data_IF_412695033421
#
_entry.id   IF_412695033421
#
_cell.length_a   1.000
_cell.length_b   1.000
_cell.length_c   1.000
_cell.angle_alpha   90.00
_cell.angle_beta   90.00
_cell.angle_gamma   90.00
#
_symmetry.space_group_name_H-M   'P 1'
#
loop_
_entity.id
_entity.type
_entity.pdbx_description
1 polymer ?
#
# COMPACT_ATOMS: atom_id res chain seq x y z
N UNK A 1 -18.00 -0.39 -0.58
CA UNK A 1 -17.60 -1.72 -0.38
C UNK A 1 -15.87 -1.44 -0.23
N UNK A 2 -15.52 -1.87 1.21
CA UNK A 2 -14.16 -2.05 1.36
C UNK A 2 -12.79 -2.24 0.58
N UNK A 3 -12.02 -1.60 0.23
CA UNK A 3 -10.93 -1.80 -0.28
C UNK A 3 -10.11 -3.08 0.41
N UNK A 4 -10.60 -4.62 -0.14
CA UNK A 4 -10.28 -5.51 0.87
C UNK A 4 -8.55 -5.43 0.63
N UNK A 5 -8.36 -5.36 -0.55
CA UNK A 5 -6.91 -5.20 -0.82
C UNK A 5 -6.10 -4.18 -0.38
N UNK A 6 -6.06 -2.69 -0.11
CA UNK A 6 -5.66 -2.03 1.10
C UNK A 6 -5.19 -2.44 2.06
N UNK A 7 -6.55 -3.31 2.67
CA UNK A 7 -6.91 -3.19 3.95
C UNK A 7 -5.34 -4.55 3.77
N UNK A 8 -5.65 -6.02 3.26
CA UNK A 8 -4.50 -6.66 3.54
C UNK A 8 -3.41 -6.47 3.28
N UNK A 9 -2.88 -5.08 2.01
CA UNK A 9 -1.54 -4.27 2.20
C UNK A 9 -1.05 -4.19 3.39
N UNK A 10 -1.83 -3.58 4.22
CA UNK A 10 -1.94 -2.55 5.11
C UNK A 10 -1.87 -3.64 6.51
N UNK A 11 -2.28 -4.64 6.40
CA UNK A 11 -2.06 -5.23 7.65
C UNK A 11 -0.90 -6.49 7.45
N UNK A 12 -0.32 -6.70 6.46
CA UNK A 12 1.16 -7.44 6.19
C UNK A 12 2.34 -6.52 6.79
N UNK A 13 1.99 -5.35 6.29
CA UNK A 13 2.97 -4.20 5.87
C UNK A 13 3.36 -4.02 7.25
N UNK A 14 2.40 -3.72 8.56
CA UNK A 14 1.90 -3.90 9.83
C UNK A 14 2.34 -4.77 11.18
N UNK A 15 2.11 -6.09 10.64
CA UNK A 15 2.58 -7.31 11.40
C UNK A 15 4.01 -7.45 10.62
N UNK A 16 4.76 -7.14 9.74
CA UNK A 16 6.42 -7.36 9.45
C UNK A 16 7.06 -6.03 10.39
N UNK A 17 6.32 -5.36 10.35
CA UNK A 17 6.93 -3.79 10.94
C UNK A 17 7.03 -4.35 12.26
N UNK A 18 6.01 -4.50 12.54
CA UNK A 18 5.72 -4.56 14.15
C UNK A 18 6.37 -6.28 14.82
N UNK A 19 6.55 -7.05 13.82
CA UNK A 19 7.08 -8.38 13.91
C UNK A 19 8.32 -8.07 14.33
N UNK A 20 9.42 -6.94 13.94
CA UNK A 20 10.41 -7.01 14.21
C UNK A 20 11.64 -7.81 13.62
N UNK A 21 11.06 -8.31 12.44
CA UNK A 21 11.91 -9.93 11.55
C UNK A 21 13.14 -8.51 11.35
N UNK A 22 14.12 -9.31 11.70
CA UNK A 22 15.43 -8.85 11.32
C UNK A 22 16.42 -10.13 10.48
N UNK A 23 16.81 -9.77 9.68
CA UNK A 23 17.41 -11.35 9.19
C UNK A 23 19.18 -10.34 9.12
N UNK A 24 20.26 -11.57 9.63
CA UNK A 24 21.21 -11.11 9.74
C UNK A 24 22.19 -12.51 9.22
N UNK A 25 22.79 -11.88 8.36
CA UNK A 25 23.36 -13.14 7.38
C UNK A 25 24.52 -13.26 7.71
N UNK A 26 25.65 -12.56 7.60
CA UNK A 26 26.90 -12.04 8.75
C UNK A 26 27.19 -11.13 9.67
N UNK A 27 28.23 -11.23 10.55
CA UNK A 27 28.17 -10.08 11.70
C UNK A 27 28.20 -8.65 11.23
N UNK A 28 28.51 -8.55 9.98
CA UNK A 28 28.77 -7.18 9.39
C UNK A 28 27.47 -6.69 8.50
N UNK A 29 26.26 -7.85 8.08
CA UNK A 29 25.08 -7.54 7.32
C UNK A 29 24.48 -7.75 8.11
N UNK A 30 23.61 -7.11 8.61
CA UNK A 30 21.87 -7.03 9.32
C UNK A 30 21.19 -6.05 7.85
N UNK A 31 20.21 -7.25 7.53
CA UNK A 31 18.62 -6.49 7.25
C UNK A 31 18.38 -6.09 8.09
N UNK A 32 17.85 -4.44 8.12
CA UNK A 32 16.74 -4.18 9.16
C UNK A 32 15.49 -4.16 8.66
N UNK A 33 14.38 -4.76 9.94
CA UNK A 33 13.00 -4.73 9.53
C UNK A 33 12.48 -4.16 8.45
N UNK A 34 12.49 -2.47 8.43
CA UNK A 34 11.98 -1.88 8.01
C UNK A 34 12.23 -2.11 6.02
N UNK A 35 13.54 -2.88 6.11
CA UNK A 35 13.91 -2.73 4.83
C UNK A 35 12.76 -4.40 4.06
N UNK A 36 12.67 -5.25 4.96
CA UNK A 36 12.12 -6.47 5.05
C UNK A 36 10.55 -6.29 4.92
N UNK A 37 10.35 -5.44 5.18
CA UNK A 37 8.37 -4.66 5.04
C UNK A 37 8.56 -4.23 3.95
N UNK A 38 9.36 -3.48 3.44
CA UNK A 38 9.01 -2.97 2.45
C UNK A 38 9.55 -3.79 1.12
N UNK A 39 10.25 -4.78 1.09
CA UNK A 39 10.45 -5.77 0.08
C UNK A 39 9.00 -6.52 0.06
N UNK A 40 8.18 -7.49 1.19
CA UNK A 40 7.22 -8.53 1.35
C UNK A 40 5.63 -7.55 0.82
N UNK A 41 5.82 -5.78 1.27
CA UNK A 41 4.91 -5.19 0.93
C UNK A 41 4.46 -4.91 -0.59
N UNK A 42 6.21 -4.81 -1.26
CA UNK A 42 5.80 -4.71 -3.31
C UNK A 42 5.85 -5.59 -2.97
N UNK A 43 6.29 -6.62 -3.16
CA UNK A 43 5.86 -8.01 -3.21
C UNK A 43 4.00 -8.60 -3.46
N UNK A 44 3.51 -8.55 -2.68
CA UNK A 44 2.46 -8.39 -2.32
C UNK A 44 1.41 -7.61 -3.00
N UNK A 45 2.12 -6.38 -3.18
CA UNK A 45 1.22 -5.44 -4.33
C UNK A 45 1.37 -5.60 -5.70
N UNK A 46 2.13 -6.23 -6.01
CA UNK A 46 2.44 -6.79 -7.31
C UNK A 46 1.73 -7.96 -7.83
N UNK A 47 1.83 -9.28 -6.81
CA UNK A 47 0.58 -10.47 -7.31
C UNK A 47 -0.94 -10.14 -6.75
N UNK A 48 -1.40 -9.12 -6.04
CA UNK A 48 -2.55 -8.89 -5.61
C UNK A 48 -3.12 -8.41 -6.80
N UNK A 49 -4.15 -9.31 -7.42
CA UNK A 49 -5.14 -8.90 -8.86
C UNK A 49 -6.19 -7.82 -8.60
N UNK A 50 -6.70 -7.19 -9.43
CA UNK A 50 -7.50 -5.84 -8.63
C UNK A 50 -6.55 -5.08 -8.33
N UNK A 51 -5.73 -4.41 -8.94
CA UNK A 51 -5.39 -3.00 -8.66
C UNK A 51 -6.54 -1.53 -9.68
N UNK A 52 -7.51 -2.02 -10.01
CA UNK A 52 -8.20 -1.03 -10.78
C UNK A 52 -8.87 0.14 -9.61
N UNK A 53 -9.21 -0.49 -8.25
CA UNK A 53 -9.99 0.26 -7.14
C UNK A 53 -8.87 1.70 -6.78
N UNK A 54 -7.63 1.42 -7.35
CA UNK A 54 -6.60 2.35 -6.69
C UNK A 54 -6.41 4.02 -7.29
N UNK A 55 -7.65 3.77 -8.68
CA UNK A 55 -7.43 4.68 -9.47
C UNK A 55 -8.98 5.54 -9.61
N UNK A 56 -8.72 6.94 -8.58
CA UNK A 56 -9.71 7.30 -8.05
C UNK A 56 -10.93 7.69 -9.56
N UNK A 57 -12.29 7.46 -9.25
CA UNK A 57 -13.15 7.51 -10.59
C UNK A 57 -13.10 8.62 -11.53
N UNK A 58 -12.03 9.68 -11.17
CA UNK A 58 -11.74 10.98 -12.01
C UNK A 58 -13.34 11.91 -11.66
N UNK A 59 -14.37 11.38 -10.86
CA UNK A 59 -15.54 12.43 -11.04
C UNK A 59 -15.35 13.92 -9.77
N UNK A 60 -14.54 13.67 -9.23
CA UNK A 60 -14.23 14.22 -7.73
C UNK A 60 -14.20 15.55 -8.22
N UNK A 61 -13.02 16.21 -9.57
CA UNK A 61 -13.02 17.62 -9.77
C UNK A 61 -14.42 17.77 -10.82
N UNK A 62 -14.89 17.24 -11.60
CA UNK A 62 -15.87 17.19 -12.64
C UNK A 62 -17.30 17.77 -11.75
N UNK A 63 -17.79 17.17 -10.63
CA UNK A 63 -18.68 18.25 -9.98
C UNK A 63 -18.50 19.54 -8.96
N UNK A 64 -17.17 19.76 -9.38
CA UNK A 64 -16.66 21.48 -9.12
C UNK A 64 -16.46 22.06 -10.21
N UNK A 65 -16.64 21.90 -11.18
CA UNK A 65 -16.90 22.97 -12.38
C UNK A 65 -18.26 23.16 -12.79
N UNK A 66 -19.56 21.90 -12.78
CA UNK A 66 -20.82 22.33 -12.60
C UNK A 66 -21.36 23.47 -11.68
N UNK A 67 -21.30 23.40 -10.20
CA UNK A 67 -21.14 24.89 -9.59
C UNK A 67 -20.52 25.69 -10.15
N UNK A 68 -19.77 25.80 -9.98
CA UNK A 68 -19.05 27.35 -10.77
C UNK A 68 -19.43 28.07 -12.11
N UNK A 69 -20.52 27.17 -13.03
CA UNK A 69 -20.92 27.54 -14.33
C UNK A 69 -22.37 28.34 -14.09
N UNK A 70 -23.32 27.91 -13.10
CA UNK A 70 -24.62 28.16 -12.76
C UNK A 70 -25.00 29.43 -12.02
N UNK A 71 -23.28 30.44 -11.90
CA UNK A 71 -23.82 31.58 -11.19
C UNK A 71 -23.88 32.86 -12.31
#
# INVERSE_FOLDING_TARGET
>A
MSENRNLVIASVILVIGIGGAFIEITDDLVIPSMALATFIGMFLHAILPNKDLGYGNGKLFDSMDEDNTEE
#
